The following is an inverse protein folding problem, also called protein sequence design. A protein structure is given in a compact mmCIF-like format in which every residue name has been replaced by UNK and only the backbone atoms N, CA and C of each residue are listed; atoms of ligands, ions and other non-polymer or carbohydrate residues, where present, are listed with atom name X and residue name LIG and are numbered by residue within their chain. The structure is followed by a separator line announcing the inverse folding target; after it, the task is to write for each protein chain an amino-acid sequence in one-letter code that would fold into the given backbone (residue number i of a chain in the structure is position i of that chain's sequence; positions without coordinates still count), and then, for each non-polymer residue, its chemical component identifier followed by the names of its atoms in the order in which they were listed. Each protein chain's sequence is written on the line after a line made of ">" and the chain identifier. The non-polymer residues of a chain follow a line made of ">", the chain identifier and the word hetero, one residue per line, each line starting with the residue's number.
data_IF_092010700291
#
_entry.id   IF_092010700291
#
_cell.length_a   1.000
_cell.length_b   1.000
_cell.length_c   1.000
_cell.angle_alpha   90.00
_cell.angle_beta   90.00
_cell.angle_gamma   90.00
#
_symmetry.space_group_name_H-M   'P 1'
#
loop_
_entity.id
_entity.type
_entity.pdbx_description
1 polymer ?
#
# COMPACT_ATOMS: atom_id res chain seq x y z
N UNK A 1 -29.26 3.01 27.76
CA UNK A 1 -28.08 2.61 29.03
C UNK A 1 -28.46 1.06 28.73
N UNK A 2 -27.10 0.58 28.79
CA UNK A 2 -26.75 -0.65 29.36
C UNK A 2 -25.85 -0.78 30.57
N UNK A 3 -26.56 -1.84 31.69
CA UNK A 3 -25.85 -2.42 32.56
C UNK A 3 -24.67 -3.46 32.62
N UNK A 4 -23.42 -3.34 33.65
CA UNK A 4 -22.47 -4.47 32.98
C UNK A 4 -22.45 -5.12 34.55
N UNK A 5 -22.43 -6.04 34.35
CA UNK A 5 -21.88 -7.31 35.74
C UNK A 5 -20.59 -8.19 35.71
N UNK A 6 -19.77 -8.44 36.53
CA UNK A 6 -19.10 -9.37 36.70
C UNK A 6 -20.22 -10.71 36.63
N UNK A 7 -19.50 -11.64 35.51
CA UNK A 7 -19.99 -13.10 35.14
C UNK A 7 -20.12 -14.25 36.58
N UNK A 8 -19.22 -13.35 37.49
CA UNK A 8 -19.29 -14.31 38.23
C UNK A 8 -19.46 -13.74 39.91
N UNK A 9 -20.04 -14.74 40.63
CA UNK A 9 -20.68 -14.70 41.67
C UNK A 9 -19.69 -14.50 42.94
N UNK A 10 -18.75 -15.68 42.76
CA UNK A 10 -18.00 -16.05 43.89
C UNK A 10 -16.65 -16.00 42.74
N UNK A 11 -16.12 -16.28 44.26
CA UNK A 11 -14.34 -15.71 43.97
C UNK A 11 -13.44 -16.85 43.60
N UNK A 12 -13.28 -16.66 42.44
CA UNK A 12 -12.11 -18.55 42.17
C UNK A 12 -10.87 -18.73 42.60
N UNK A 13 -10.43 -17.95 43.58
CA UNK A 13 -9.40 -17.91 44.76
C UNK A 13 -9.67 -19.06 45.78
N UNK A 14 -11.13 -18.31 46.33
CA UNK A 14 -11.25 -18.80 47.52
C UNK A 14 -13.01 -19.44 47.77
N UNK A 15 -13.98 -19.29 46.58
CA UNK A 15 -15.01 -19.34 46.65
C UNK A 15 -15.81 -18.68 47.44
N UNK A 16 -15.92 -17.45 47.84
CA UNK A 16 -16.34 -16.71 48.72
C UNK A 16 -17.30 -15.85 47.76
N UNK A 17 -18.39 -15.57 48.34
CA UNK A 17 -19.42 -14.76 48.06
C UNK A 17 -19.06 -13.53 47.60
N UNK A 18 -18.63 -12.66 46.21
CA UNK A 18 -18.42 -11.34 46.24
C UNK A 18 -19.49 -10.38 46.84
N UNK A 19 -18.69 -9.30 46.67
CA UNK A 19 -19.54 -7.91 47.02
C UNK A 19 -19.28 -7.13 46.65
N UNK A 20 -20.20 -6.29 46.37
CA UNK A 20 -19.95 -5.10 45.33
C UNK A 20 -19.77 -3.86 46.19
N UNK A 21 -18.19 -3.54 45.11
CA UNK A 21 -17.28 -2.24 46.03
C UNK A 21 -17.85 -1.17 45.31
N UNK A 22 -17.95 -0.95 43.90
CA UNK A 22 -19.02 0.62 43.45
C UNK A 22 -19.80 0.19 42.19
N UNK A 23 -20.66 0.76 42.09
CA UNK A 23 -21.00 0.86 41.01
C UNK A 23 -20.46 2.37 40.04
N UNK A 24 -19.89 2.14 38.54
CA UNK A 24 -19.04 3.81 38.02
C UNK A 24 -20.07 4.40 37.67
N UNK A 25 -19.84 5.93 37.17
CA UNK A 25 -20.77 6.61 36.88
C UNK A 25 -21.01 6.21 35.13
N UNK A 26 -22.01 6.55 34.71
CA UNK A 26 -22.60 6.49 33.11
C UNK A 26 -21.19 6.94 32.37
N UNK A 27 -20.81 6.00 31.78
CA UNK A 27 -19.93 6.53 30.52
C UNK A 27 -20.45 5.75 29.03
N UNK A 28 -20.37 7.20 28.14
CA UNK A 28 -20.17 6.73 26.63
C UNK A 28 -19.03 5.58 26.04
N UNK A 29 -20.01 4.51 25.53
CA UNK A 29 -19.61 3.78 25.11
C UNK A 29 -20.10 3.63 23.36
N UNK A 30 -19.06 3.90 22.64
CA UNK A 30 -19.77 3.63 20.88
C UNK A 30 -19.14 2.58 20.45
N UNK A 31 -19.76 1.63 19.87
CA UNK A 31 -19.07 0.53 19.02
C UNK A 31 -19.73 0.56 17.39
N UNK A 32 -19.62 -0.30 16.76
CA UNK A 32 -19.71 -0.25 15.07
C UNK A 32 -21.28 -1.10 15.39
N UNK A 33 -21.72 -2.37 15.63
CA UNK A 33 -22.51 -3.01 16.11
C UNK A 33 -24.02 -2.51 17.04
N UNK A 34 -23.54 -1.56 17.99
CA UNK A 34 -24.39 -0.89 18.77
C UNK A 34 -24.85 0.29 18.76
N UNK A 35 -23.63 0.99 17.94
CA UNK A 35 -23.56 2.46 18.76
C UNK A 35 -23.47 2.98 19.42
N UNK A 36 -23.54 4.30 19.57
CA UNK A 36 -23.42 4.96 21.03
C UNK A 36 -24.56 4.75 21.98
N UNK A 37 -23.92 4.27 23.12
CA UNK A 37 -24.47 3.87 24.52
C UNK A 37 -23.91 4.25 25.87
N UNK A 38 -24.82 4.70 26.89
CA UNK A 38 -24.46 5.21 27.80
C UNK A 38 -24.40 3.27 29.08
N UNK A 39 -23.16 3.35 29.10
CA UNK A 39 -22.59 2.02 29.67
C UNK A 39 -22.90 2.73 31.67
N UNK A 40 -22.82 1.40 32.53
CA UNK A 40 -22.48 1.08 34.22
C UNK A 40 -22.14 -0.35 34.29
N UNK A 41 -21.49 0.18 34.66
CA UNK A 41 -20.44 -0.72 35.69
C UNK A 41 -20.28 -1.18 36.85
N UNK A 42 -20.76 -2.59 37.51
CA UNK A 42 -20.44 -2.71 38.79
C UNK A 42 -19.49 -3.43 38.91
N UNK A 43 -18.66 -3.16 40.24
CA UNK A 43 -17.72 -3.78 40.06
C UNK A 43 -17.66 -4.07 41.72
N UNK A 44 -17.54 -5.76 41.74
CA UNK A 44 -16.98 -6.69 42.84
C UNK A 44 -15.81 -6.84 43.26
N UNK A 45 -15.71 -7.05 44.85
CA UNK A 45 -14.39 -7.42 44.93
C UNK A 45 -14.58 -8.87 46.31
N UNK A 46 -13.33 -9.21 46.81
CA UNK A 46 -13.62 -10.66 47.47
C UNK A 46 -13.13 -10.04 48.83
N UNK A 47 -14.18 -10.23 49.75
CA UNK A 47 -13.76 -9.42 51.25
C UNK A 47 -12.66 -10.59 51.59
N UNK A 48 -11.84 -11.63 50.89
CA UNK A 48 -11.09 -11.92 51.62
C UNK A 48 -9.72 -11.49 50.95
N UNK A 49 -9.66 -10.30 50.12
CA UNK A 49 -8.55 -9.09 49.34
C UNK A 49 -7.93 -9.95 48.15
N UNK A 50 -8.44 -11.29 47.69
CA UNK A 50 -8.26 -11.62 46.25
C UNK A 50 -8.47 -11.00 45.05
N UNK A 51 -8.61 -9.41 45.18
CA UNK A 51 -8.80 -8.99 43.97
C UNK A 51 -10.72 -7.93 43.86
N UNK A 52 -10.28 -7.48 42.94
CA UNK A 52 -11.76 -6.51 42.56
C UNK A 52 -12.03 -7.72 40.73
N UNK A 53 -13.18 -7.51 40.96
CA UNK A 53 -13.88 -8.69 39.48
C UNK A 53 -15.05 -7.25 38.64
N UNK A 54 -14.92 -7.50 37.46
CA UNK A 54 -15.84 -6.41 36.57
C UNK A 54 -15.90 -7.03 35.35
N UNK A 55 -16.99 -6.30 34.45
CA UNK A 55 -17.84 -7.45 33.39
C UNK A 55 -16.52 -7.73 32.22
N UNK A 56 -16.73 -9.18 32.34
CA UNK A 56 -15.37 -9.36 30.82
C UNK A 56 -16.51 -9.19 29.41
N UNK A 57 -18.07 -8.98 29.50
CA UNK A 57 -18.66 -8.27 28.29
C UNK A 57 -18.38 -7.17 27.80
N UNK A 58 -18.31 -6.64 29.01
CA UNK A 58 -18.05 -4.95 28.71
C UNK A 58 -16.22 -4.90 27.99
N UNK A 59 -15.56 -5.57 28.80
CA UNK A 59 -14.10 -5.57 28.57
C UNK A 59 -13.88 -6.50 27.05
N UNK A 60 -14.61 -7.13 26.36
CA UNK A 60 -14.83 -7.58 25.10
C UNK A 60 -15.42 -6.56 23.72
N UNK A 61 -16.43 -5.78 24.73
CA UNK A 61 -16.24 -4.59 23.70
C UNK A 61 -15.66 -3.27 23.87
N UNK A 62 -14.41 -2.76 24.70
CA UNK A 62 -14.23 -1.61 25.10
C UNK A 62 -13.19 -1.92 25.59
N UNK A 63 -11.82 -1.46 24.96
CA UNK A 63 -10.35 -1.21 26.07
C UNK A 63 -11.02 -0.75 27.44
N UNK A 64 -10.25 -0.88 28.65
CA UNK A 64 -10.16 -0.12 29.70
C UNK A 64 -9.82 1.27 29.94
N UNK A 65 -11.12 1.82 30.19
CA UNK A 65 -11.26 3.61 30.16
C UNK A 65 -11.46 3.91 28.71
N UNK A 66 -11.53 3.42 27.63
CA UNK A 66 -11.88 3.65 26.01
C UNK A 66 -13.39 4.18 26.00
N UNK A 67 -13.82 5.28 25.14
CA UNK A 67 -14.90 5.62 24.47
C UNK A 67 -15.29 4.58 23.29
N UNK A 68 -14.41 4.46 22.72
CA UNK A 68 -14.87 3.66 21.49
C UNK A 68 -14.74 1.82 21.49
N UNK A 69 -15.32 1.02 20.79
CA UNK A 69 -15.53 -0.14 21.00
C UNK A 69 -13.74 -0.84 20.24
N UNK A 70 -13.51 -1.86 20.36
CA UNK A 70 -12.26 -2.40 19.42
C UNK A 70 -12.84 -2.53 18.07
N UNK A 71 -13.82 -3.05 17.84
CA UNK A 71 -14.58 -2.79 16.59
C UNK A 71 -14.48 -1.52 15.76
N UNK A 72 -14.24 -0.88 16.31
CA UNK A 72 -14.23 0.81 15.99
C UNK A 72 -12.64 0.87 15.74
N UNK A 73 -12.15 0.54 16.80
CA UNK A 73 -10.22 0.81 16.77
C UNK A 73 -9.70 -0.27 15.45
N UNK A 74 -10.68 -1.20 15.31
CA UNK A 74 -10.05 -1.99 14.13
C UNK A 74 -10.61 -1.45 12.81
N UNK A 75 -11.62 -0.93 12.45
CA UNK A 75 -12.20 -0.23 11.70
C UNK A 75 -11.26 0.81 11.03
N UNK A 76 -10.89 1.62 12.00
CA UNK A 76 -10.02 2.90 11.85
C UNK A 76 -8.47 2.19 11.42
N UNK A 77 -7.95 1.20 11.71
CA UNK A 77 -6.66 0.77 11.51
C UNK A 77 -6.62 0.34 10.43
N UNK A 78 -7.41 -0.52 9.78
CA UNK A 78 -7.65 -1.26 8.40
C UNK A 78 -7.85 -0.31 7.55
N UNK A 79 -8.83 0.77 7.55
CA UNK A 79 -9.03 2.09 6.95
C UNK A 79 -7.68 2.86 6.67
N UNK A 80 -6.95 3.07 7.44
CA UNK A 80 -5.51 3.69 7.50
C UNK A 80 -4.68 2.94 6.75
N UNK A 81 -4.43 1.96 7.76
CA UNK A 81 -3.27 1.23 7.22
C UNK A 81 -2.94 0.46 6.09
N UNK A 82 -4.41 -0.37 6.20
CA UNK A 82 -4.49 -1.43 5.21
C UNK A 82 -5.03 -0.68 3.44
N UNK A 83 -5.91 0.43 3.76
CA UNK A 83 -6.54 0.54 2.68
C UNK A 83 -5.91 1.97 2.63
N UNK A 84 -4.73 2.15 3.15
CA UNK A 84 -4.10 3.88 2.86
C UNK A 84 -5.35 5.02 2.92
N UNK A 85 -6.38 5.28 3.84
CA UNK A 85 -7.27 6.04 3.48
C UNK A 85 -6.79 7.46 4.35
N UNK A 86 -6.56 8.33 4.05
CA UNK A 86 -6.94 9.94 5.36
C UNK A 86 -7.61 9.64 6.39
N UNK A 87 -7.25 10.69 7.14
CA UNK A 87 -8.34 10.45 8.35
C UNK A 87 -9.94 11.36 8.04
N UNK A 88 -9.64 12.03 6.91
CA UNK A 88 -10.84 12.80 6.86
C UNK A 88 -11.69 11.68 6.38
N UNK A 89 -11.14 11.16 5.48
CA UNK A 89 -12.41 9.56 4.40
C UNK A 89 -13.04 8.86 5.30
N UNK A 90 -11.91 8.52 6.62
CA UNK A 90 -12.32 7.61 7.55
C UNK A 90 -13.19 7.63 8.71
N UNK A 91 -12.80 9.21 9.26
CA UNK A 91 -14.10 10.21 9.85
C UNK A 91 -15.70 10.14 8.99
N UNK A 92 -15.62 10.40 7.25
CA UNK A 92 -16.78 10.10 6.57
C UNK A 92 -17.02 8.93 6.33
N UNK A 93 -16.46 7.75 6.39
CA UNK A 93 -17.23 6.13 6.49
C UNK A 93 -17.30 5.85 7.97
N UNK A 94 -16.83 6.90 9.05
CA UNK A 94 -17.89 6.12 10.25
C UNK A 94 -19.21 7.03 10.48
N UNK A 95 -19.13 8.18 9.93
CA UNK A 95 -20.41 9.11 10.17
C UNK A 95 -21.37 8.72 9.24
N UNK A 96 -21.06 7.68 8.43
CA UNK A 96 -22.00 7.18 7.50
C UNK A 96 -22.58 5.69 8.31
N UNK A 97 -21.88 5.04 9.47
CA UNK A 97 -22.37 4.51 10.21
C UNK A 97 -22.48 4.79 11.15
N UNK A 98 -23.19 5.76 11.83
CA UNK A 98 -23.74 6.84 13.11
C UNK A 98 -22.87 6.67 13.90
N UNK A 99 -21.51 6.34 13.69
CA UNK A 99 -20.17 6.41 14.32
C UNK A 99 -19.22 8.09 14.38
N UNK A 100 -19.31 9.12 15.22
CA UNK A 100 -19.04 10.21 15.32
C UNK A 100 -17.91 10.40 15.65
N UNK A 101 -16.51 10.54 15.01
CA UNK A 101 -15.06 10.82 15.69
C UNK A 101 -14.28 11.87 15.11
N UNK A 102 -13.89 12.84 15.65
CA UNK A 102 -12.82 13.29 15.61
C UNK A 102 -11.53 12.98 14.91
N UNK A 103 -10.86 13.93 14.00
CA UNK A 103 -9.94 13.71 13.03
C UNK A 103 -8.78 13.77 14.24
N UNK A 104 -8.77 13.95 14.82
CA UNK A 104 -7.74 13.76 16.27
C UNK A 104 -7.90 12.40 16.76
N UNK A 105 -9.00 12.05 17.55
CA UNK A 105 -9.15 10.99 17.70
C UNK A 105 -8.55 9.52 16.96
N UNK A 106 -9.24 9.89 15.22
CA UNK A 106 -8.96 8.78 14.66
C UNK A 106 -7.28 8.53 14.30
N UNK A 107 -6.48 9.71 14.24
CA UNK A 107 -4.92 9.35 14.43
C UNK A 107 -4.73 8.46 15.62
N UNK A 108 -5.51 8.82 17.19
CA UNK A 108 -5.03 8.43 18.24
C UNK A 108 -5.67 6.30 18.07
N UNK A 109 -7.00 6.24 18.26
CA UNK A 109 -7.50 5.13 17.33
C UNK A 109 -6.08 4.23 16.53
N UNK A 110 -5.68 5.40 15.88
CA UNK A 110 -5.05 4.45 14.73
C UNK A 110 -3.30 4.23 15.41
N UNK A 111 -2.91 4.82 15.78
CA UNK A 111 -1.87 4.11 16.99
C UNK A 111 -2.13 3.40 18.24
N UNK A 112 -3.61 2.93 18.55
CA UNK A 112 -4.36 2.11 19.65
C UNK A 112 -4.22 0.86 18.80
N UNK A 113 -4.80 0.72 17.39
CA UNK A 113 -4.90 -0.46 16.74
C UNK A 113 -3.04 -1.08 16.31
N UNK A 114 -2.48 -0.38 16.38
CA UNK A 114 -0.92 -0.73 15.92
C UNK A 114 -0.74 -1.78 17.53
N UNK A 115 -0.60 -1.28 18.23
CA UNK A 115 -0.32 -1.20 19.95
C UNK A 115 -1.24 -2.86 19.93
N UNK A 116 -2.49 -2.59 19.65
CA UNK A 116 -3.18 -3.76 19.98
C UNK A 116 -3.10 -5.24 18.97
N UNK A 117 -2.50 -4.66 17.93
CA UNK A 117 -2.46 -5.52 16.40
C UNK A 117 -0.82 -6.39 17.22
N UNK A 118 0.16 -5.48 17.59
CA UNK A 118 1.19 -6.24 18.04
C UNK A 118 1.45 -7.08 19.24
N UNK A 119 0.07 -6.52 20.30
CA UNK A 119 0.06 -7.72 21.12
C UNK A 119 -0.81 -9.01 20.91
N UNK A 120 -1.99 -8.98 20.12
CA UNK A 120 -2.52 -9.98 19.67
C UNK A 120 -1.56 -11.03 18.86
N UNK A 121 -0.63 -10.14 18.16
CA UNK A 121 -0.02 -11.16 17.70
C UNK A 121 1.76 -11.83 18.39
N UNK A 122 1.76 -10.73 19.45
CA UNK A 122 2.45 -11.68 20.39
C UNK A 122 1.87 -13.05 21.28
N UNK A 123 0.52 -12.83 21.56
CA UNK A 123 -0.10 -13.88 22.04
C UNK A 123 -0.81 -14.91 20.93
N UNK A 124 -0.66 -14.74 19.70
CA UNK A 124 -0.97 -15.84 19.23
C UNK A 124 0.75 -16.83 18.95
N UNK A 125 1.88 -16.08 19.45
CA UNK A 125 2.69 -16.97 18.59
C UNK A 125 2.67 -18.69 19.34
N UNK A 126 2.10 -18.87 20.40
CA UNK A 126 2.06 -20.57 20.85
C UNK A 126 1.27 -21.45 19.21
N UNK A 127 0.01 -20.42 18.67
CA UNK A 127 -0.80 -21.10 17.61
C UNK A 127 -0.19 -20.91 16.45
N UNK A 128 0.61 -19.93 16.13
CA UNK A 128 1.63 -19.59 15.22
C UNK A 128 2.79 -20.89 15.21
N UNK A 129 3.42 -20.73 15.87
CA UNK A 129 4.66 -21.90 16.15
C UNK A 129 3.81 -23.62 15.82
N UNK A 130 2.49 -23.84 16.61
CA UNK A 130 1.73 -25.06 16.25
C UNK A 130 1.30 -25.01 14.91
N UNK A 131 0.98 -24.20 14.17
CA UNK A 131 0.70 -23.87 12.44
C UNK A 131 1.82 -24.39 11.70
N UNK A 132 2.99 -23.49 12.04
CA UNK A 132 4.14 -23.96 11.33
C UNK A 132 4.87 -25.35 11.64
N UNK A 133 4.64 -25.37 12.34
CA UNK A 133 5.19 -27.31 13.00
C UNK A 133 4.05 -28.11 11.92
N UNK A 134 2.62 -28.04 12.60
CA UNK A 134 1.73 -28.85 11.61
C UNK A 134 2.33 -28.82 10.03
N UNK A 135 2.63 -27.55 9.48
CA UNK A 135 3.44 -27.58 7.72
C UNK A 135 4.50 -28.24 7.43
N UNK A 136 5.07 -28.88 9.05
CA UNK A 136 6.40 -29.24 8.64
C UNK A 136 7.58 -28.61 9.03
N UNK A 137 7.57 -27.37 9.28
CA UNK A 137 8.23 -26.02 9.60
C UNK A 137 8.20 -25.07 8.50
N UNK A 138 9.46 -24.12 8.44
CA UNK A 138 8.98 -22.94 7.97
C UNK A 138 10.09 -22.28 7.02
N UNK A 139 10.24 -21.40 6.08
CA UNK A 139 11.19 -20.92 5.28
C UNK A 139 11.40 -19.20 5.67
N UNK A 140 12.43 -18.89 6.33
CA UNK A 140 12.31 -17.40 7.24
C UNK A 140 12.64 -16.67 5.93
N UNK A 141 11.96 -15.80 5.80
CA UNK A 141 12.20 -14.57 4.75
C UNK A 141 12.46 -13.18 5.55
N UNK A 142 13.63 -13.09 5.57
CA UNK A 142 13.90 -11.41 5.78
C UNK A 142 14.55 -10.72 5.10
N UNK A 143 14.07 -8.92 5.86
CA UNK A 143 13.98 -8.02 4.82
C UNK A 143 13.76 -6.85 5.53
N UNK A 144 14.50 -5.58 5.03
CA UNK A 144 14.49 -4.23 6.00
C UNK A 144 14.32 -3.56 5.06
N UNK A 145 13.61 -2.24 5.82
CA UNK A 145 13.05 -1.29 4.59
C UNK A 145 13.35 -0.07 6.00
N UNK A 146 13.76 1.09 5.23
CA UNK A 146 13.95 2.71 5.82
C UNK A 146 12.98 3.59 5.02
N UNK A 147 12.59 4.38 5.77
CA UNK A 147 11.75 5.71 4.52
C UNK A 147 12.43 6.58 5.26
N UNK A 148 13.38 8.04 4.71
CA UNK A 148 14.29 8.57 4.92
C UNK A 148 15.13 8.55 6.15
N UNK A 149 15.44 9.10 7.26
CA UNK A 149 15.81 8.98 7.92
C UNK A 149 15.20 8.53 9.40
N UNK A 150 14.54 7.84 9.06
CA UNK A 150 13.78 6.96 10.33
C UNK A 150 14.41 5.55 10.33
N UNK A 151 14.65 5.26 11.54
CA UNK A 151 15.60 3.89 12.11
C UNK A 151 14.63 2.84 10.90
N UNK A 152 15.33 1.75 10.58
CA UNK A 152 15.12 0.66 9.64
C UNK A 152 14.10 -0.52 10.28
N UNK A 153 12.77 -0.83 9.64
CA UNK A 153 12.64 -1.56 9.93
C UNK A 153 12.32 -3.31 9.72
N UNK A 154 13.02 -4.18 10.41
CA UNK A 154 13.39 -5.29 9.75
C UNK A 154 12.30 -6.14 10.32
N UNK A 155 12.14 -7.14 8.97
CA UNK A 155 11.00 -7.73 9.49
C UNK A 155 11.19 -9.35 9.16
N UNK A 156 10.87 -10.42 9.10
CA UNK A 156 10.84 -12.00 9.32
C UNK A 156 9.87 -12.53 9.09
N UNK A 157 9.10 -13.05 7.80
CA UNK A 157 7.79 -14.26 7.70
C UNK A 157 8.18 -15.29 7.26
N UNK A 158 7.55 -16.19 7.35
CA UNK A 158 7.39 -17.56 6.42
C UNK A 158 6.91 -17.80 5.23
N UNK A 159 7.98 -17.94 4.32
CA UNK A 159 7.61 -17.46 2.89
C UNK A 159 6.42 -18.52 2.43
N UNK A 160 6.08 -19.29 2.98
CA UNK A 160 5.12 -20.54 2.57
C UNK A 160 3.76 -19.78 3.05
N UNK A 161 3.62 -19.22 4.45
CA UNK A 161 2.11 -18.50 4.67
C UNK A 161 2.04 -17.26 4.50
N UNK A 162 3.06 -16.60 4.37
CA UNK A 162 3.16 -15.48 4.15
C UNK A 162 2.96 -14.41 5.48
N UNK A 163 3.04 -15.39 6.43
CA UNK A 163 2.78 -14.86 8.31
C UNK A 163 4.05 -13.91 8.39
N UNK A 164 3.87 -13.06 8.58
CA UNK A 164 5.13 -12.10 10.02
C UNK A 164 5.23 -12.63 10.72
N UNK A 165 6.12 -13.41 11.46
CA UNK A 165 6.61 -13.84 12.69
C UNK A 165 7.39 -12.96 13.52
N UNK A 166 8.40 -11.85 13.23
CA UNK A 166 8.31 -11.11 14.30
C UNK A 166 8.58 -9.42 13.20
N UNK A 167 8.77 -8.09 13.57
CA UNK A 167 9.06 -7.55 13.16
C UNK A 167 10.22 -6.27 14.25
N UNK A 168 10.90 -6.05 14.00
CA UNK A 168 11.78 -5.19 14.95
C UNK A 168 12.47 -3.44 14.27
N UNK A 169 12.59 -2.60 15.04
CA UNK A 169 13.33 -1.15 14.58
C UNK A 169 14.64 -1.30 14.65
N UNK A 170 15.42 -0.83 14.05
CA UNK A 170 16.85 -1.08 13.98
C UNK A 170 17.95 0.27 13.93
N UNK A 171 18.48 0.40 14.78
CA UNK A 171 19.23 1.47 14.12
C UNK A 171 20.02 1.50 12.69
N UNK A 172 21.02 0.22 12.41
CA UNK A 172 21.39 0.16 11.01
C UNK A 172 21.04 -1.63 11.09
N UNK A 173 21.05 -1.90 9.78
CA UNK A 173 21.21 -3.92 9.38
C UNK A 173 22.85 -4.09 9.64
N UNK A 174 23.30 -3.77 10.95
CA UNK A 174 24.63 -4.59 11.37
C UNK A 174 24.67 -5.83 12.21
N UNK A 175 25.12 -6.77 12.06
CA UNK A 175 25.20 -7.77 12.61
C UNK A 175 25.07 -7.57 14.38
N UNK A 176 25.52 -6.87 14.94
CA UNK A 176 25.24 -6.76 16.25
C UNK A 176 23.77 -6.45 16.98
N UNK A 177 22.81 -5.76 15.46
CA UNK A 177 21.99 -5.30 16.07
C UNK A 177 20.80 -6.46 15.36
N UNK A 178 21.40 -7.32 14.27
CA UNK A 178 20.01 -8.00 13.87
C UNK A 178 20.54 -9.73 14.73
N UNK A 179 21.38 -10.19 15.34
CA UNK A 179 21.80 -11.47 15.96
C UNK A 179 20.53 -11.49 17.28
N UNK A 180 20.35 -10.50 17.75
CA UNK A 180 18.94 -10.44 18.69
C UNK A 180 17.82 -10.85 18.38
N UNK A 181 17.77 -10.28 17.59
CA UNK A 181 15.95 -10.58 16.54
C UNK A 181 16.65 -12.21 16.11
N UNK A 182 17.21 -12.47 15.33
CA UNK A 182 17.15 -13.97 14.62
C UNK A 182 17.09 -14.82 16.01
N UNK A 183 18.04 -14.53 17.08
CA UNK A 183 17.72 -15.37 18.50
C UNK A 183 16.64 -15.43 19.09
N UNK A 184 15.59 -14.53 19.00
CA UNK A 184 14.08 -14.27 19.14
C UNK A 184 13.29 -15.35 18.33
N UNK A 185 13.61 -15.07 17.66
CA UNK A 185 12.98 -16.38 16.07
C UNK A 185 13.45 -17.70 16.00
N UNK A 186 14.55 -17.80 16.82
CA UNK A 186 14.80 -19.42 16.67
C UNK A 186 14.22 -19.88 18.01
N UNK A 187 14.33 -19.08 19.48
CA UNK A 187 13.70 -19.14 20.18
C UNK A 187 12.09 -19.52 20.45
N UNK A 188 11.21 -18.96 19.94
CA UNK A 188 9.76 -18.94 19.04
C UNK A 188 9.42 -19.86 18.72
N UNK A 189 10.59 -19.87 17.12
CA UNK A 189 9.73 -20.91 15.90
C UNK A 189 10.36 -22.19 16.17
N UNK A 190 11.45 -22.30 16.72
CA UNK A 190 12.88 -23.00 16.41
C UNK A 190 13.33 -22.69 14.87
N UNK A 191 14.21 -23.61 14.58
CA UNK A 191 15.00 -23.30 13.25
C UNK A 191 14.67 -23.54 12.09
N UNK A 192 14.22 -22.49 11.27
CA UNK A 192 13.71 -22.65 9.77
C UNK A 192 14.17 -23.75 8.94
N UNK A 193 13.76 -24.31 7.83
CA UNK A 193 13.97 -24.83 6.79
C UNK A 193 15.50 -24.49 5.96
N UNK A 194 14.71 -22.96 5.62
CA UNK A 194 15.84 -22.34 5.23
C UNK A 194 15.16 -20.79 5.33
N UNK A 195 16.74 -19.91 4.81
CA UNK A 195 16.67 -18.47 5.19
C UNK A 195 16.97 -18.06 3.90
N UNK A 196 15.68 -17.10 3.80
CA UNK A 196 16.45 -16.34 2.29
C UNK A 196 16.46 -14.91 2.73
N UNK A 197 16.88 -14.06 2.51
CA UNK A 197 17.51 -12.50 2.60
C UNK A 197 18.55 -12.07 1.48
N UNK A 198 18.42 -10.81 1.47
CA UNK A 198 19.44 -9.92 0.29
C UNK A 198 21.06 -10.33 0.89
N UNK A 199 21.81 -10.30 -0.13
CA UNK A 199 23.67 -9.90 0.16
C UNK A 199 23.95 -9.20 1.43
N UNK A 200 23.52 -8.45 1.95
CA UNK A 200 23.38 -7.60 3.20
C UNK A 200 24.66 -8.16 3.96
N UNK A 201 25.90 -7.43 4.47
CA UNK A 201 26.91 -8.24 4.71
C UNK A 201 26.97 -8.36 6.51
N UNK A 202 25.53 -7.82 7.14
CA UNK A 202 25.53 -7.27 8.10
C UNK A 202 24.31 -8.66 8.72
N UNK A 203 23.18 -8.86 8.19
CA UNK A 203 22.50 -9.85 7.74
C UNK A 203 23.04 -11.41 7.58
N UNK A 204 23.79 -11.29 6.50
CA UNK A 204 25.20 -12.52 6.40
C UNK A 204 25.29 -13.37 7.33
N UNK A 205 26.33 -11.92 7.63
CA UNK A 205 27.28 -12.52 9.14
C UNK A 205 26.04 -12.70 10.88
N UNK A 206 24.92 -12.36 10.75
CA UNK A 206 23.87 -12.84 11.62
C UNK A 206 23.60 -13.95 11.17
N UNK A 207 23.02 -14.31 10.33
CA UNK A 207 22.72 -15.77 9.78
C UNK A 207 23.40 -16.51 10.17
N UNK A 208 25.04 -16.62 9.91
CA UNK A 208 25.85 -17.59 9.97
C UNK A 208 25.94 -18.07 11.57
N UNK A 209 26.07 -16.94 12.38
CA UNK A 209 25.74 -16.71 14.02
C UNK A 209 25.28 -17.74 14.49
N UNK A 210 23.69 -17.38 13.86
CA UNK A 210 22.20 -17.95 14.90
C UNK A 210 21.98 -19.38 13.86
N UNK A 211 22.38 -19.88 12.96
CA UNK A 211 21.91 -20.31 12.09
C UNK A 211 22.46 -21.24 11.06
N UNK A 212 23.61 -21.63 12.03
CA UNK A 212 25.23 -22.03 10.88
C UNK A 212 24.86 -23.56 10.09
N UNK A 213 23.61 -23.83 10.55
CA UNK A 213 23.48 -25.37 9.82
C UNK A 213 22.34 -25.37 8.57
N UNK A 214 21.83 -24.20 8.70
CA UNK A 214 20.43 -24.18 8.09
C UNK A 214 20.81 -23.17 6.76
N UNK A 215 20.20 -24.07 5.62
CA UNK A 215 20.39 -23.59 4.20
C UNK A 215 19.96 -22.19 4.00
N UNK A 216 20.92 -21.01 3.68
CA UNK A 216 20.56 -20.11 3.23
C UNK A 216 20.64 -19.42 1.71
N UNK A 217 19.86 -18.31 1.49
CA UNK A 217 19.15 -18.61 -0.18
C UNK A 217 19.20 -17.21 -0.46
N UNK A 218 19.94 -16.47 -1.57
CA UNK A 218 19.79 -15.14 -2.53
C UNK A 218 18.05 -14.38 -2.41
N UNK A 219 18.09 -13.92 -2.04
CA UNK A 219 16.16 -13.20 -2.42
C UNK A 219 16.43 -13.06 -4.07
N UNK A 220 15.50 -13.51 -5.20
CA UNK A 220 15.72 -13.46 -6.52
C UNK A 220 15.10 -11.88 -6.88
N UNK A 221 14.61 -11.15 -6.10
CA UNK A 221 13.81 -10.02 -6.14
C UNK A 221 15.01 -9.03 -6.30
N UNK A 222 16.32 -8.88 -5.09
CA UNK A 222 17.01 -8.08 -4.54
C UNK A 222 18.24 -8.95 -5.41
N UNK A 223 19.05 -9.81 -6.05
CA UNK A 223 19.95 -10.63 -6.92
C UNK A 223 19.44 -9.88 -8.06
N UNK A 224 18.54 -10.30 -8.77
CA UNK A 224 17.66 -9.55 -10.10
C UNK A 224 18.32 -7.78 -10.23
N UNK A 225 17.55 -7.17 -9.17
CA UNK A 225 17.58 -5.86 -8.80
C UNK A 225 19.21 -5.59 -9.24
N UNK A 226 20.22 -6.19 -8.41
CA UNK A 226 21.28 -5.40 -8.29
C UNK A 226 22.07 -5.85 -9.41
N UNK A 227 22.02 -6.91 -10.06
CA UNK A 227 22.49 -7.24 -11.25
C UNK A 227 21.83 -6.52 -12.42
N UNK A 228 20.29 -6.09 -12.18
CA UNK A 228 20.33 -5.29 -13.37
C UNK A 228 20.24 -3.70 -13.28
N UNK A 229 20.68 -3.22 -12.09
CA UNK A 229 21.44 -2.05 -11.71
C UNK A 229 23.23 -1.78 -12.24
N UNK A 230 23.58 -2.85 -12.18
CA UNK A 230 25.27 -3.07 -12.51
C UNK A 230 25.29 -3.32 -13.41
N UNK A 231 24.29 -3.85 -14.49
CA UNK A 231 24.30 -4.29 -15.80
C UNK A 231 24.11 -2.99 -16.94
N UNK A 232 23.05 -2.30 -16.54
CA UNK A 232 22.07 -1.34 -17.34
C UNK A 232 21.82 -0.04 -16.69
N UNK A 233 22.16 0.19 -15.47
CA UNK A 233 21.95 1.50 -15.18
C UNK A 233 22.02 2.83 -15.71
N UNK A 234 23.62 2.41 -16.20
CA UNK A 234 24.31 4.40 -17.15
C UNK A 234 23.95 4.13 -18.39
N UNK A 235 23.44 2.93 -18.77
CA UNK A 235 22.32 3.04 -19.98
C UNK A 235 20.99 3.67 -19.60
N UNK A 236 20.72 3.41 -18.82
CA UNK A 236 19.48 4.01 -18.15
C UNK A 236 19.56 5.41 -18.13
N UNK A 237 20.74 5.71 -17.13
CA UNK A 237 20.51 7.35 -16.98
C UNK A 237 20.91 7.82 -17.96
N UNK A 238 22.03 7.49 -19.35
CA UNK A 238 22.12 8.10 -20.59
C UNK A 238 20.89 8.41 -21.22
N UNK A 239 19.82 7.22 -21.12
CA UNK A 239 18.71 7.35 -21.90
C UNK A 239 17.70 8.66 -21.11
N UNK A 240 17.69 8.33 -19.81
CA UNK A 240 17.30 9.91 -19.04
C UNK A 240 17.85 11.05 -19.50
N UNK A 241 19.04 11.40 -19.66
CA UNK A 241 19.80 12.40 -19.67
C UNK A 241 19.42 12.79 -20.80
N UNK A 242 18.91 12.43 -22.25
CA UNK A 242 18.79 12.61 -23.66
C UNK A 242 17.33 12.89 -23.35
N UNK A 243 16.79 12.25 -23.33
CA UNK A 243 14.84 12.70 -22.79
C UNK A 243 14.79 13.85 -22.48
N UNK A 244 15.40 14.04 -21.06
CA UNK A 244 15.27 15.61 -20.92
C UNK A 244 16.22 16.94 -21.50
N UNK A 245 17.10 16.35 -22.20
CA UNK A 245 18.03 17.53 -23.24
C UNK A 245 16.66 17.94 -24.45
N UNK A 246 16.22 16.49 -24.93
CA UNK A 246 15.04 16.83 -26.28
C UNK A 246 13.74 17.79 -25.69
N UNK A 247 14.00 17.62 -24.29
CA UNK A 247 12.46 18.45 -23.70
C UNK A 247 11.28 17.58 -24.58
N UNK A 248 11.09 16.83 -24.88
CA UNK A 248 9.88 16.40 -25.27
C UNK A 248 8.40 16.21 -24.67
N UNK A 249 9.26 15.70 -23.16
CA UNK A 249 7.49 16.03 -21.73
C UNK A 249 7.09 17.30 -22.30
N UNK A 250 8.07 18.49 -21.73
CA UNK A 250 7.40 19.60 -22.01
C UNK A 250 6.44 20.10 -23.11
N UNK A 251 7.28 20.14 -24.31
CA UNK A 251 6.22 19.82 -25.44
C UNK A 251 5.07 19.16 -25.64
N UNK A 252 4.82 17.94 -25.60
CA UNK A 252 3.89 17.37 -25.27
C UNK A 252 2.47 17.95 -24.58
N UNK A 253 3.41 18.22 -22.90
CA UNK A 253 2.32 19.12 -21.94
C UNK A 253 1.72 20.37 -22.65
N UNK A 254 2.75 21.57 -23.51
CA UNK A 254 1.80 22.16 -24.01
C UNK A 254 0.99 22.05 -24.71
N UNK A 255 1.44 20.93 -26.05
CA UNK A 255 0.63 20.73 -27.07
C UNK A 255 -0.99 20.39 -26.35
N UNK A 256 -0.98 19.46 -25.05
CA UNK A 256 -2.08 18.87 -24.80
C UNK A 256 -3.30 20.32 -24.02
N UNK A 257 -2.17 20.86 -23.20
CA UNK A 257 -2.96 22.21 -22.88
C UNK A 257 -3.32 22.68 -23.89
N UNK A 258 -3.02 23.20 -24.97
CA UNK A 258 -3.16 24.18 -26.40
C UNK A 258 -4.45 23.30 -27.08
N UNK A 259 -4.36 22.06 -26.78
CA UNK A 259 -6.00 20.96 -27.61
C UNK A 259 -6.96 20.86 -26.46
N UNK A 260 -6.36 20.73 -25.62
CA UNK A 260 -7.67 20.91 -24.21
C UNK A 260 -8.40 21.98 -24.68
N UNK A 261 -8.26 23.20 -24.88
CA UNK A 261 -8.76 24.42 -25.02
C UNK A 261 -9.35 24.71 -26.13
N UNK A 262 -9.28 23.81 -27.39
CA UNK A 262 -10.06 23.65 -28.63
C UNK A 262 -11.06 22.25 -28.69
N UNK A 263 -10.94 21.60 -27.44
CA UNK A 263 -11.70 20.61 -27.44
C UNK A 263 -12.92 21.04 -26.71
N UNK A 264 -14.36 21.29 -27.45
CA UNK A 264 -15.35 22.18 -26.42
C UNK A 264 -15.44 21.06 -25.41
N UNK A 265 -15.56 22.14 -23.98
CA UNK A 265 -15.71 21.46 -22.86
C UNK A 265 -17.26 20.82 -22.62
N UNK A 266 -18.13 20.96 -23.21
CA UNK A 266 -19.52 20.33 -23.20
C UNK A 266 -19.47 18.70 -24.20
N UNK A 267 -18.27 18.50 -24.49
CA UNK A 267 -18.42 17.17 -24.91
C UNK A 267 -19.67 16.72 -26.06
N UNK A 268 -19.82 17.65 -27.06
CA UNK A 268 -20.90 17.40 -28.08
C UNK A 268 -20.08 16.93 -29.48
N UNK A 269 -19.11 17.26 -29.76
CA UNK A 269 -18.37 16.85 -31.13
C UNK A 269 -17.80 15.36 -30.21
N UNK A 270 -17.58 15.03 -29.53
CA UNK A 270 -16.71 13.49 -28.58
C UNK A 270 -18.10 12.67 -29.07
N UNK A 271 -18.99 12.69 -28.16
CA UNK A 271 -20.18 12.03 -28.22
C UNK A 271 -20.89 11.84 -29.93
N UNK A 272 -20.74 12.76 -30.39
CA UNK A 272 -20.97 13.13 -31.81
C UNK A 272 -20.43 12.22 -32.87
N UNK A 273 -18.59 12.25 -32.89
CA UNK A 273 -18.04 11.60 -33.41
C UNK A 273 -17.97 9.70 -33.03
N UNK A 274 -18.11 9.70 -31.34
CA UNK A 274 -18.71 8.24 -30.93
C UNK A 274 -19.69 7.35 -31.41
N UNK A 275 -20.75 8.47 -31.71
CA UNK A 275 -22.29 8.09 -32.27
C UNK A 275 -21.86 7.81 -34.37
N UNK A 276 -21.18 8.70 -34.63
CA UNK A 276 -21.51 8.80 -35.75
C UNK A 276 -20.30 7.58 -36.09
N UNK A 277 -19.37 7.24 -35.95
CA UNK A 277 -18.58 5.92 -35.83
C UNK A 277 -19.43 4.36 -35.48
N UNK A 278 -20.17 4.68 -34.41
CA UNK A 278 -21.00 3.24 -34.20
C UNK A 278 -22.16 3.33 -35.25
N UNK A 279 -22.89 4.17 -35.60
CA UNK A 279 -24.21 4.09 -36.51
C UNK A 279 -23.53 4.16 -38.26
N UNK A 280 -21.72 4.27 -38.26
CA UNK A 280 -21.40 4.09 -39.48
C UNK A 280 -21.94 5.44 -40.65
N UNK A 281 -22.11 6.07 -40.04
CA UNK A 281 -22.52 7.86 -41.11
C UNK A 281 -21.50 8.51 -40.41
N UNK A 282 -20.71 8.90 -42.01
CA UNK A 282 -19.63 9.34 -42.23
C UNK A 282 -19.45 10.67 -42.23
N UNK A 283 -20.82 10.92 -43.01
CA UNK A 283 -20.49 12.27 -43.44
C UNK A 283 -21.22 13.29 -42.58
N UNK A 284 -21.80 13.13 -41.51
CA UNK A 284 -21.99 13.94 -40.36
C UNK A 284 -21.27 14.33 -39.54
N UNK A 285 -19.73 13.64 -39.56
CA UNK A 285 -18.65 13.90 -38.76
C UNK A 285 -18.22 15.43 -38.76
N UNK A 286 -17.92 16.43 -38.25
CA UNK A 286 -16.60 17.12 -38.27
C UNK A 286 -15.58 16.43 -38.51
N UNK A 287 -14.61 16.39 -39.47
CA UNK A 287 -13.70 15.45 -39.69
C UNK A 287 -12.57 16.35 -39.35
N UNK A 288 -12.28 17.52 -39.09
CA UNK A 288 -11.45 18.68 -38.34
C UNK A 288 -11.54 18.62 -36.98
N UNK A 289 -11.98 17.95 -36.02
CA UNK A 289 -12.02 17.35 -34.94
C UNK A 289 -11.47 16.35 -34.06
N UNK A 290 -11.70 15.51 -35.46
CA UNK A 290 -11.06 14.12 -35.06
C UNK A 290 -9.33 14.25 -35.03
N UNK A 291 -8.48 14.68 -35.83
CA UNK A 291 -7.35 14.88 -35.75
C UNK A 291 -6.99 15.90 -34.25
N UNK A 292 -7.65 16.72 -33.72
CA UNK A 292 -7.41 17.43 -32.71
C UNK A 292 -7.84 16.15 -31.45
N UNK A 293 -8.62 15.36 -31.16
CA UNK A 293 -9.19 14.78 -30.48
C UNK A 293 -7.99 13.61 -30.15
N UNK A 294 -8.19 12.61 -31.41
CA UNK A 294 -6.84 11.83 -31.16
C UNK A 294 -5.57 12.24 -30.99
N UNK A 295 -5.08 13.66 -31.43
CA UNK A 295 -3.51 13.80 -30.97
C UNK A 295 -3.65 14.52 -29.43
N UNK A 296 -4.84 14.58 -28.76
CA UNK A 296 -5.26 14.63 -27.21
C UNK A 296 -5.09 13.13 -26.91
N UNK A 297 -5.26 12.56 -27.16
CA UNK A 297 -5.94 11.02 -26.63
C UNK A 297 -4.00 10.46 -26.72
N UNK A 298 -3.31 10.33 -27.91
CA UNK A 298 -2.56 9.75 -27.84
C UNK A 298 -1.14 10.78 -27.02
N UNK A 299 -1.54 12.01 -27.06
CA UNK A 299 -0.91 12.40 -26.03
C UNK A 299 -0.86 12.06 -24.14
N UNK A 300 -2.19 11.88 -24.54
CA UNK A 300 -2.73 11.25 -22.73
C UNK A 300 -2.35 10.25 -22.96
N UNK A 301 -2.02 9.13 -23.53
CA UNK A 301 -1.66 8.03 -23.60
C UNK A 301 -0.20 7.54 -23.56
N UNK A 302 0.78 8.44 -23.69
CA UNK A 302 2.16 8.25 -23.72
C UNK A 302 2.24 8.83 -22.34
N UNK A 303 1.65 9.58 -21.60
CA UNK A 303 1.68 9.86 -20.35
C UNK A 303 1.37 8.99 -19.44
N UNK A 304 0.61 8.00 -19.69
CA UNK A 304 0.04 6.91 -18.66
C UNK A 304 1.37 6.23 -18.38
N UNK A 305 2.73 5.60 -18.55
CA UNK A 305 3.55 5.39 -18.40
C UNK A 305 3.46 5.38 -17.29
N UNK A 306 3.23 6.25 -16.29
CA UNK A 306 3.58 6.21 -14.59
C UNK A 306 2.51 5.90 -14.29
N UNK A 307 1.00 5.01 -14.34
CA UNK A 307 0.32 4.60 -14.36
C UNK A 307 0.87 2.70 -14.05
N UNK A 308 1.44 2.34 -14.76
CA UNK A 308 2.23 0.97 -14.54
C UNK A 308 3.75 0.63 -13.87
N UNK A 309 3.79 1.57 -12.94
CA UNK A 309 5.22 1.73 -12.11
C UNK A 309 4.55 0.69 -11.14
N UNK A 310 5.23 -0.31 -10.36
CA UNK A 310 4.85 -1.40 -9.62
C UNK A 310 5.04 -0.67 -7.97
N UNK A 311 6.10 0.14 -7.78
CA UNK A 311 7.19 0.86 -7.06
C UNK A 311 8.03 0.03 -6.51
N UNK A 312 8.16 -1.05 -7.37
CA UNK A 312 9.51 -1.80 -6.71
C UNK A 312 11.14 -0.90 -7.88
N UNK A 313 10.90 0.18 -8.53
CA UNK A 313 12.32 0.81 -8.77
C UNK A 313 13.09 -0.09 -9.99
N UNK A 314 13.66 0.63 -10.60
CA UNK A 314 14.80 0.04 -11.76
C UNK A 314 15.70 -1.20 -11.17
N UNK A 315 15.58 -2.51 -11.80
CA UNK A 315 14.99 -2.26 -13.35
C UNK A 315 13.45 -2.85 -13.35
N UNK A 316 13.02 -3.17 -12.59
CA UNK A 316 11.26 -3.34 -13.19
C UNK A 316 10.61 -2.19 -12.90
N UNK A 317 10.75 -1.69 -12.17
CA UNK A 317 10.28 0.18 -12.95
C UNK A 317 11.38 0.44 -14.09
N UNK A 318 10.50 0.77 -15.10
CA UNK A 318 11.48 1.40 -16.37
C UNK A 318 10.53 2.79 -16.63
N UNK A 319 9.72 3.86 -16.49
CA UNK A 319 9.65 4.79 -16.59
C UNK A 319 9.68 5.77 -18.12
N UNK A 320 10.99 5.94 -17.63
CA UNK A 320 11.83 6.70 -18.94
C UNK A 320 12.07 5.82 -20.75
N UNK A 321 12.18 4.25 -20.19
CA UNK A 321 12.03 3.33 -21.37
C UNK A 321 10.72 2.70 -21.62
N UNK A 322 9.83 3.07 -21.09
CA UNK A 322 8.54 2.99 -21.61
C UNK A 322 7.58 4.29 -22.18
N UNK A 323 8.09 5.58 -21.47
CA UNK A 323 7.84 6.64 -22.46
C UNK A 323 8.38 6.67 -23.83
N UNK A 324 10.04 5.95 -23.78
CA UNK A 324 10.69 6.17 -25.05
C UNK A 324 9.55 5.11 -26.43
N UNK A 325 9.22 3.64 -25.33
CA UNK A 325 8.71 3.11 -26.28
C UNK A 325 7.02 3.82 -26.56
N UNK A 326 6.51 3.92 -25.73
CA UNK A 326 5.46 4.88 -26.46
C UNK A 326 5.14 6.03 -27.15
N UNK A 327 6.33 6.41 -27.00
CA UNK A 327 6.44 7.93 -28.26
C UNK A 327 7.16 7.27 -29.33
N UNK A 328 7.80 6.23 -29.63
CA UNK A 328 8.19 5.14 -30.72
C UNK A 328 6.69 5.15 -31.33
N UNK A 329 6.19 4.37 -30.81
CA UNK A 329 4.39 3.21 -31.11
C UNK A 329 4.06 4.78 -31.63
N UNK A 330 3.89 5.80 -31.08
CA UNK A 330 2.95 6.82 -31.74
C UNK A 330 3.81 7.36 -32.98
N UNK A 331 5.06 7.54 -33.07
CA UNK A 331 5.66 8.31 -34.08
C UNK A 331 5.57 6.91 -35.29
N UNK A 332 5.32 5.78 -34.94
CA UNK A 332 4.71 4.88 -35.88
C UNK A 332 3.75 4.84 -36.25
N UNK A 333 2.66 4.95 -35.84
CA UNK A 333 1.27 5.34 -36.04
C UNK A 333 1.10 6.42 -37.07
N UNK A 334 1.76 7.71 -36.60
CA UNK A 334 1.79 8.94 -37.47
C UNK A 334 2.48 8.59 -38.58
N UNK A 335 3.18 8.11 -38.95
CA UNK A 335 4.02 7.70 -39.93
C UNK A 335 2.72 6.90 -41.20
N UNK A 336 1.85 5.95 -40.19
CA UNK A 336 1.68 5.23 -41.45
C UNK A 336 -0.05 6.12 -41.75
N UNK A 337 -0.06 7.12 -40.98
CA UNK A 337 -1.92 7.89 -41.17
C UNK A 337 -1.29 9.34 -41.81
N UNK A 338 -0.33 9.43 -41.87
CA UNK A 338 0.17 10.76 -43.13
C UNK A 338 0.38 10.19 -44.59
N UNK A 339 1.28 8.89 -44.47
CA UNK A 339 1.34 7.84 -45.85
C UNK A 339 0.03 7.85 -46.18
N UNK A 340 -0.48 6.77 -45.65
CA UNK A 340 -2.11 7.19 -46.28
C UNK A 340 -2.58 8.30 -46.68
N UNK A 341 -2.57 9.55 -46.24
CA UNK A 341 -3.29 10.36 -46.26
C UNK A 341 -3.03 11.58 -47.60
N UNK A 342 -1.76 11.10 -48.36
CA UNK A 342 -0.65 11.44 -49.52
C UNK A 342 -2.06 11.72 -50.16
N UNK A 343 -3.08 11.18 -50.29
CA UNK A 343 -4.26 10.76 -51.65
C UNK A 343 -5.40 11.69 -50.73
N UNK A 344 -5.69 12.21 -49.92
CA UNK A 344 -6.78 12.78 -49.56
C UNK A 344 -6.89 13.74 -48.60
N UNK A 345 -6.98 15.00 -49.36
CA UNK A 345 -6.75 16.45 -48.75
C UNK A 345 -7.83 16.55 -47.84
N UNK A 346 -8.53 15.91 -47.09
CA UNK A 346 -10.52 16.42 -46.38
C UNK A 346 -9.61 16.13 -44.92
N UNK A 347 -8.21 15.77 -44.48
CA UNK A 347 -7.84 15.78 -43.30
C UNK A 347 -7.21 16.79 -42.92
N UNK A 348 -7.34 17.81 -41.95
CA UNK A 348 -6.60 18.80 -41.86
C UNK A 348 -5.39 18.05 -40.71
N UNK A 349 -3.91 17.83 -41.44
CA UNK A 349 -2.95 17.16 -40.82
C UNK A 349 -2.16 18.16 -39.90
N UNK A 350 -2.68 18.91 -39.43
CA UNK A 350 -2.07 19.95 -38.56
C UNK A 350 -1.77 19.62 -37.33
N UNK A 351 -2.43 18.83 -36.62
CA UNK A 351 -2.59 18.46 -35.29
C UNK A 351 -1.62 17.40 -35.02
N UNK A 352 -2.13 16.57 -36.23
CA UNK A 352 -1.53 15.19 -36.05
C UNK A 352 0.75 15.20 -36.82
N UNK A 353 0.69 16.84 -37.68
CA UNK A 353 2.10 16.98 -37.97
C UNK A 353 3.02 17.46 -36.95
N UNK A 354 1.97 18.23 -36.33
CA UNK A 354 3.27 19.08 -35.22
C UNK A 354 3.18 17.99 -33.45
N UNK A 355 2.18 17.03 -33.40
CA UNK A 355 2.68 16.21 -32.38
C UNK A 355 3.85 15.27 -33.61
N UNK A 356 4.21 14.77 -34.77
CA UNK A 356 5.10 14.11 -35.23
C UNK A 356 5.94 14.80 -34.93
N UNK A 357 6.05 16.06 -35.46
CA UNK A 357 7.60 17.01 -35.30
C UNK A 357 7.89 16.81 -33.62
N UNK A 358 7.51 16.77 -32.48
CA UNK A 358 7.48 16.61 -31.17
C UNK A 358 8.44 15.12 -30.63
N UNK A 359 7.61 14.13 -31.72
CA UNK A 359 8.05 12.78 -31.02
C UNK A 359 9.18 12.89 -32.17
N UNK A 360 9.46 12.61 -33.43
CA UNK A 360 10.42 12.24 -34.13
C UNK A 360 12.08 12.84 -33.84
N UNK A 361 11.53 13.78 -32.54
CA UNK A 361 12.71 14.38 -31.99
C UNK A 361 13.40 12.79 -31.37
N UNK A 362 12.76 11.90 -30.94
CA UNK A 362 13.44 10.79 -30.37
C UNK A 362 14.63 9.91 -31.01
N UNK A 363 13.64 9.61 -32.24
CA UNK A 363 14.87 9.47 -33.32
C UNK A 363 15.54 10.28 -33.69
N UNK A 364 16.02 11.12 -33.92
CA UNK A 364 17.37 12.25 -34.55
C UNK A 364 18.06 12.38 -33.80
N UNK A 365 18.25 11.77 -32.81
CA UNK A 365 19.35 11.30 -31.84
C UNK A 365 19.59 9.39 -31.88
N UNK A 366 20.03 9.62 -33.35
CA UNK A 366 20.57 7.76 -33.40
C UNK A 366 21.16 7.51 -32.33
N UNK A 367 21.14 7.34 -31.28
CA UNK A 367 22.28 7.51 -29.86
C UNK A 367 21.08 6.57 -28.84
N UNK A 368 20.03 6.94 -29.04
CA UNK A 368 18.32 6.41 -28.59
C UNK A 368 18.38 5.00 -28.94
#
# INVERSE_FOLDING_TARGET
>A
MLSFYPEIQNCPDCNTRLHVQKTTDLKTVTTMDIGAFLAKETVLYCPNGHGTFRSEQLRSLVPKGGTFGFDVIAKVGVALFVHSRSNLEVMAELAARNVFVSEREISFLGRKFIIYLALAHRQSRLDLRELLTSRGGYILHVDGTCEGDSPNLFCGLDGLSELILDAVKVASERKDELVPFFRSIKEQYGEPKALVHDMGKGIVGAVEEVFPDTPDFICHFHFLRDIGKDLLMDEYRSLQKRLRKLKIRPALRRQAKYLEKKIDPEHHDVNGIIQSLQSGNWEATHFDHISTVMTYALIHWIFEYHSQSNGYGFPFDRPHLDFYRRLHEVLRLLGQIMDANISNSRFSNRAFSQLYKVVAKAEEDKRL
#
